data_IF_487911579143
#
_entry.id   IF_487911579143
#
_cell.length_a   1.000
_cell.length_b   1.000
_cell.length_c   1.000
_cell.angle_alpha   90.00
_cell.angle_beta   90.00
_cell.angle_gamma   90.00
#
_symmetry.space_group_name_H-M   'P 1'
#
loop_
_entity.id
_entity.type
_entity.pdbx_description
1 polymer ?
#
# COMPACT_ATOMS: atom_id res chain seq x y z
N UNK A 1 -5.01 -13.31 28.59
CA UNK A 1 -4.70 -12.90 27.34
C UNK A 1 -3.46 -12.33 26.69
N UNK A 2 -3.26 -12.85 25.85
CA UNK A 2 -1.77 -11.75 25.14
C UNK A 2 -2.43 -10.78 24.53
N UNK A 3 -1.60 -9.89 24.76
CA UNK A 3 -1.67 -8.67 24.50
C UNK A 3 -1.46 -8.53 23.26
N UNK A 4 -2.59 -7.25 22.12
CA UNK A 4 -1.66 -7.47 20.44
C UNK A 4 -0.43 -6.62 20.52
N UNK A 5 0.10 -7.20 19.40
CA UNK A 5 1.12 -6.48 18.79
C UNK A 5 0.70 -5.42 17.99
N UNK A 6 1.94 -4.41 18.15
CA UNK A 6 1.76 -3.24 17.21
C UNK A 6 3.19 -3.04 16.36
N UNK A 7 2.32 -2.72 14.98
CA UNK A 7 3.04 -2.61 14.28
C UNK A 7 3.81 -1.17 13.84
N UNK A 8 5.11 -0.80 13.50
CA UNK A 8 5.22 0.63 13.38
C UNK A 8 5.44 0.68 11.54
N UNK A 9 5.07 1.50 11.22
CA UNK A 9 4.52 1.44 9.72
C UNK A 9 6.10 2.33 9.03
N UNK A 10 6.41 2.51 8.03
CA UNK A 10 7.66 3.26 7.47
C UNK A 10 7.34 4.89 7.40
N UNK A 11 6.22 5.08 7.75
CA UNK A 11 5.73 6.88 8.06
C UNK A 11 5.70 6.68 9.46
N UNK A 12 6.01 6.17 10.28
CA UNK A 12 6.25 6.20 11.57
C UNK A 12 4.67 6.01 12.39
N UNK A 13 4.10 5.73 11.83
CA UNK A 13 2.56 5.21 11.96
C UNK A 13 2.31 4.28 12.55
N UNK A 14 1.36 3.68 14.11
CA UNK A 14 1.25 2.72 14.15
C UNK A 14 -0.16 1.46 14.19
N UNK A 15 -0.14 0.27 14.36
CA UNK A 15 -1.33 -0.24 13.63
C UNK A 15 -1.29 -1.51 14.38
N UNK A 16 -2.27 -2.16 14.55
CA UNK A 16 -2.40 -3.46 15.36
C UNK A 16 -1.68 -5.04 14.40
N UNK A 17 -1.16 -5.43 13.98
CA UNK A 17 -0.98 -7.00 13.57
C UNK A 17 -1.99 -7.27 13.32
N UNK A 18 -1.90 -7.60 12.11
CA UNK A 18 -2.71 -8.23 11.37
C UNK A 18 -2.56 -9.22 10.56
N UNK A 19 -3.04 -10.68 11.04
CA UNK A 19 -2.13 -11.72 10.30
C UNK A 19 -2.62 -11.89 8.81
N UNK A 20 -4.21 -11.45 8.81
CA UNK A 20 -4.23 -11.74 6.92
C UNK A 20 -2.82 -11.00 6.00
N UNK A 21 -2.72 -9.80 6.77
CA UNK A 21 -1.95 -9.13 5.18
C UNK A 21 -0.86 -9.92 5.46
N UNK A 22 -0.06 -10.68 6.47
CA UNK A 22 0.83 -11.84 6.74
C UNK A 22 0.26 -12.75 5.60
N UNK A 23 -0.55 -13.72 5.49
CA UNK A 23 -1.15 -14.39 4.76
C UNK A 23 -1.12 -14.13 3.16
N UNK A 24 -1.53 -12.92 2.71
CA UNK A 24 -1.75 -11.95 1.47
C UNK A 24 -0.61 -11.70 1.09
N UNK A 25 0.69 -11.51 1.71
CA UNK A 25 2.00 -10.96 1.39
C UNK A 25 2.46 -12.45 0.74
N UNK A 26 2.69 -13.27 1.65
CA UNK A 26 3.24 -14.44 1.22
C UNK A 26 2.40 -15.23 0.17
N UNK A 27 0.99 -15.27 0.18
CA UNK A 27 0.32 -16.02 -0.90
C UNK A 27 0.73 -15.31 -2.22
N UNK A 28 0.92 -13.62 -2.26
CA UNK A 28 1.74 -13.12 -3.98
C UNK A 28 2.61 -13.42 -3.48
N UNK A 29 3.34 -13.68 -2.98
CA UNK A 29 5.00 -14.05 -3.22
C UNK A 29 5.18 -15.37 -3.49
N UNK A 30 4.39 -16.42 -3.15
CA UNK A 30 4.16 -17.64 -3.73
C UNK A 30 3.77 -17.71 -5.35
N UNK A 31 2.56 -16.65 -5.60
CA UNK A 31 1.87 -16.72 -6.90
C UNK A 31 3.26 -15.93 -7.57
N UNK A 32 3.89 -15.14 -7.52
CA UNK A 32 4.55 -14.25 -7.89
C UNK A 32 6.03 -15.37 -8.13
N UNK A 33 6.40 -16.07 -7.48
CA UNK A 33 7.58 -17.25 -7.73
C UNK A 33 7.14 -18.21 -8.43
N UNK A 34 5.74 -18.54 -8.96
CA UNK A 34 5.02 -19.54 -9.96
C UNK A 34 4.61 -20.78 -9.16
N UNK A 35 4.51 -20.87 -7.82
CA UNK A 35 3.75 -21.71 -7.24
C UNK A 35 2.42 -21.28 -6.15
N UNK A 36 1.16 -20.74 -6.87
CA UNK A 36 0.53 -20.15 -5.64
C UNK A 36 0.01 -21.51 -4.87
N UNK A 37 -0.30 -21.11 -3.39
CA UNK A 37 -0.53 -22.23 -3.00
C UNK A 37 -0.72 -21.66 -1.57
N UNK A 38 -2.36 -21.49 -1.42
CA UNK A 38 -3.03 -20.77 -0.34
C UNK A 38 -2.53 -21.77 1.01
N UNK A 39 -2.80 -22.42 1.33
CA UNK A 39 -3.03 -23.83 2.28
C UNK A 39 -1.43 -23.22 3.34
N UNK A 40 -0.41 -23.46 1.68
CA UNK A 40 1.15 -23.23 2.50
C UNK A 40 1.01 -21.78 2.77
N UNK A 41 0.24 -20.68 1.99
CA UNK A 41 0.51 -19.59 2.88
C UNK A 41 -0.11 -18.78 3.99
N UNK A 42 -1.03 -19.22 4.24
CA UNK A 42 -1.42 -19.72 5.89
C UNK A 42 -1.12 -20.13 7.10
N UNK A 43 0.23 -21.35 6.45
CA UNK A 43 0.90 -22.35 7.49
C UNK A 43 1.99 -21.46 7.27
N UNK A 44 2.27 -21.28 6.54
CA UNK A 44 3.42 -20.09 6.71
C UNK A 44 3.53 -18.93 7.69
N UNK A 45 2.46 -18.12 7.58
CA UNK A 45 1.80 -16.69 7.88
C UNK A 45 1.56 -17.29 9.64
N UNK A 46 1.59 -18.98 10.13
CA UNK A 46 1.24 -19.10 11.59
C UNK A 46 2.83 -19.38 12.11
N UNK A 47 3.93 -19.97 11.42
CA UNK A 47 5.18 -20.14 11.62
C UNK A 47 5.57 -18.10 12.14
N UNK A 48 5.00 -17.60 11.38
CA UNK A 48 6.03 -15.96 10.99
C UNK A 48 4.85 -15.52 12.37
N UNK A 49 3.72 -15.80 12.70
CA UNK A 49 3.00 -15.08 13.73
C UNK A 49 3.67 -15.78 14.78
N UNK A 50 3.97 -17.05 15.10
CA UNK A 50 4.16 -17.65 16.20
C UNK A 50 5.87 -17.06 16.67
N UNK A 51 6.40 -17.01 15.78
CA UNK A 51 7.78 -16.11 15.87
C UNK A 51 8.13 -14.95 16.66
N UNK A 52 6.88 -13.96 16.31
CA UNK A 52 6.82 -12.31 16.12
C UNK A 52 6.13 -12.30 17.91
N UNK A 53 5.61 -13.30 18.09
CA UNK A 53 4.42 -13.04 19.52
C UNK A 53 5.79 -13.96 20.51
N UNK A 54 6.93 -14.84 20.13
CA UNK A 54 7.69 -14.91 21.01
C UNK A 54 8.81 -14.87 20.96
N UNK A 55 9.30 -13.56 20.26
CA UNK A 55 10.61 -13.47 20.05
C UNK A 55 10.65 -12.24 20.94
N UNK A 56 9.70 -11.26 21.23
CA UNK A 56 9.23 -9.93 21.68
C UNK A 56 8.59 -9.99 23.30
N UNK A 57 9.91 -9.54 24.18
CA UNK A 57 9.75 -8.81 25.34
C UNK A 57 8.52 -7.41 25.51
N UNK A 58 8.70 -6.57 23.91
CA UNK A 58 8.44 -5.51 23.82
C UNK A 58 7.10 -5.54 22.53
N UNK A 59 6.27 -5.20 22.71
CA UNK A 59 5.01 -5.09 21.86
C UNK A 59 4.83 -4.41 20.54
N UNK A 60 5.95 -4.15 19.70
CA UNK A 60 6.52 -3.57 19.06
C UNK A 60 7.49 -3.94 18.27
N UNK A 61 7.03 -3.94 16.50
CA UNK A 61 7.74 -4.99 15.88
C UNK A 61 7.30 -3.35 14.59
N UNK A 62 8.85 -3.52 13.48
CA UNK A 62 8.63 -2.36 12.36
C UNK A 62 8.03 -3.78 11.00
N UNK A 63 7.04 -3.09 10.64
CA UNK A 63 6.71 -3.27 9.17
C UNK A 63 8.50 -3.85 8.41
N UNK A 64 9.47 -3.56 8.27
CA UNK A 64 10.37 -4.21 7.63
C UNK A 64 10.91 -5.80 8.36
N UNK A 65 10.94 -5.69 9.99
CA UNK A 65 11.24 -6.51 10.75
C UNK A 65 10.73 -7.49 9.87
N UNK A 66 9.06 -7.80 10.32
CA UNK A 66 8.06 -8.61 9.69
C UNK A 66 8.21 -9.00 8.36
N UNK A 67 8.65 -8.13 7.27
CA UNK A 67 8.71 -8.21 5.75
C UNK A 67 10.33 -9.64 6.00
N UNK A 68 11.21 -8.91 6.55
CA UNK A 68 12.75 -9.66 6.66
C UNK A 68 12.13 -11.18 7.15
N UNK A 69 11.15 -11.18 8.61
CA UNK A 69 10.99 -12.32 8.74
C UNK A 69 10.58 -13.52 7.82
N UNK A 70 9.68 -13.11 6.91
CA UNK A 70 8.85 -13.77 5.90
C UNK A 70 9.73 -13.93 5.06
N UNK A 71 10.82 -13.51 4.44
CA UNK A 71 11.41 -13.61 3.70
C UNK A 71 12.33 -15.05 4.09
N UNK A 72 12.37 -14.57 5.23
CA UNK A 72 14.03 -15.53 5.95
C UNK A 72 12.69 -17.01 6.14
N UNK A 73 10.98 -17.32 6.28
CA UNK A 73 10.90 -18.04 6.59
C UNK A 73 11.01 -18.89 5.01
N UNK A 74 10.60 -18.38 4.14
CA UNK A 74 10.52 -18.74 2.61
C UNK A 74 11.70 -19.47 2.35
N UNK A 75 12.52 -18.75 2.58
CA UNK A 75 13.75 -19.56 2.16
C UNK A 75 14.30 -20.67 2.66
N UNK A 76 13.85 -20.58 4.01
CA UNK A 76 14.19 -21.72 5.29
C UNK A 76 13.05 -22.99 4.56
N UNK A 77 12.22 -22.68 3.89
CA UNK A 77 10.94 -23.80 3.82
C UNK A 77 11.26 -23.61 2.07
N UNK A 78 12.36 -23.71 1.33
CA UNK A 78 12.51 -24.01 0.26
C UNK A 78 11.68 -23.04 -0.87
N UNK A 79 11.37 -21.61 -0.94
CA UNK A 79 10.66 -20.94 -1.44
C UNK A 79 11.41 -19.75 -1.77
N UNK A 80 12.75 -20.18 -1.96
CA UNK A 80 13.66 -18.97 -2.33
C UNK A 80 13.15 -17.92 -3.48
N UNK A 81 12.50 -18.33 -4.53
CA UNK A 81 11.86 -18.09 -5.86
C UNK A 81 11.02 -16.95 -5.03
N UNK A 82 9.88 -17.15 -4.35
CA UNK A 82 8.92 -16.43 -3.51
C UNK A 82 10.10 -15.30 -2.76
N UNK A 83 10.28 -15.80 -1.72
CA UNK A 83 11.41 -14.88 -1.06
C UNK A 83 12.19 -13.43 -2.36
N UNK A 84 12.74 -13.92 -3.70
CA UNK A 84 13.29 -13.26 -4.42
C UNK A 84 12.42 -11.75 -5.11
N UNK A 85 10.72 -12.82 -5.12
CA UNK A 85 9.95 -11.82 -6.14
C UNK A 85 9.28 -11.14 -5.01
N UNK A 86 9.43 -11.13 -3.87
CA UNK A 86 8.81 -10.28 -2.43
C UNK A 86 9.82 -9.46 -2.43
N UNK A 87 11.11 -10.07 -2.76
CA UNK A 87 11.97 -8.53 -2.38
C UNK A 87 12.06 -7.51 -3.50
N UNK A 88 12.11 -8.13 -4.80
CA UNK A 88 11.80 -6.88 -6.42
C UNK A 88 10.44 -6.29 -6.21
N UNK A 89 9.18 -6.71 -5.84
CA UNK A 89 8.41 -6.10 -5.42
C UNK A 89 8.46 -5.20 -4.10
N UNK A 90 8.75 -5.06 -3.37
CA UNK A 90 9.03 -4.07 -2.18
C UNK A 90 10.41 -3.40 -2.85
N UNK A 91 11.28 -3.39 -3.71
CA UNK A 91 11.90 -2.43 -3.99
C UNK A 91 11.34 -1.69 -5.77
N UNK A 92 10.57 -2.54 -5.78
CA UNK A 92 9.94 -1.78 -7.20
C UNK A 92 8.53 -0.60 -6.61
N UNK A 93 8.06 -1.11 -5.69
CA UNK A 93 7.16 -0.26 -5.22
C UNK A 93 7.84 1.21 -4.36
N UNK A 94 8.79 0.83 -3.45
CA UNK A 94 10.08 1.46 -3.19
C UNK A 94 10.37 2.60 -4.53
N UNK A 95 10.91 2.56 -5.26
CA UNK A 95 11.46 3.32 -6.69
C UNK A 95 10.48 3.62 -7.57
N UNK A 96 8.74 3.06 -7.61
CA UNK A 96 7.77 3.78 -8.16
C UNK A 96 7.63 5.37 -6.90
N UNK A 97 7.30 5.10 -5.47
CA UNK A 97 6.61 5.87 -4.92
C UNK A 97 8.12 7.35 -5.00
N UNK A 98 9.21 6.71 -4.57
CA UNK A 98 10.63 7.69 -5.07
C UNK A 98 10.43 8.59 -6.21
N UNK A 99 10.50 7.95 -7.26
CA UNK A 99 9.72 8.34 -8.67
C UNK A 99 8.60 9.17 -8.95
N UNK A 100 7.37 8.52 -8.36
CA UNK A 100 6.37 9.30 -8.72
C UNK A 100 6.26 10.99 -7.54
N UNK A 101 5.95 11.67 -9.07
CA UNK A 101 5.63 13.42 -8.23
C UNK A 101 4.43 13.61 -8.34
N UNK A 102 3.63 14.88 -7.95
CA UNK A 102 2.36 15.45 -8.32
C UNK A 102 2.86 16.63 -8.36
N UNK A 103 2.50 17.05 -10.31
CA UNK A 103 2.18 18.04 -10.58
C UNK A 103 1.29 19.07 -10.10
N UNK A 104 1.15 20.01 -9.56
CA UNK A 104 0.56 20.82 -9.20
C UNK A 104 -0.66 21.68 -9.72
N UNK A 105 -1.45 21.32 -10.57
CA UNK A 105 -2.07 21.77 -12.26
C UNK A 105 -3.33 21.43 -11.75
N UNK A 106 -4.30 21.85 -12.02
CA UNK A 106 -6.07 21.14 -12.17
C UNK A 106 -6.19 22.05 -13.57
N UNK A 107 -6.14 20.20 -14.27
CA UNK A 107 -6.33 20.25 -15.85
C UNK A 107 -7.76 20.02 -15.84
N UNK A 108 -8.63 20.63 -16.20
CA UNK A 108 -10.11 20.07 -16.44
C UNK A 108 -10.42 19.97 -17.76
N UNK A 109 -9.99 20.79 -19.51
CA UNK A 109 -9.78 20.88 -20.45
C UNK A 109 -8.46 20.91 -21.32
N UNK A 110 -8.03 21.20 -22.36
CA UNK A 110 -7.50 21.62 -23.32
C UNK A 110 -7.02 23.13 -23.26
N UNK A 111 -7.95 24.07 -22.90
CA UNK A 111 -7.37 25.06 -22.94
C UNK A 111 -6.14 25.54 -21.61
N UNK A 112 -6.78 24.43 -20.76
CA UNK A 112 -5.80 24.87 -19.36
C UNK A 112 -4.13 24.48 -19.92
N UNK A 113 -4.44 23.44 -20.86
CA UNK A 113 -2.88 22.94 -21.30
C UNK A 113 -2.37 23.94 -22.33
N UNK A 114 -3.46 25.24 -22.71
CA UNK A 114 -2.22 25.75 -23.60
C UNK A 114 -1.96 26.88 -22.90
N UNK A 115 -2.89 27.40 -21.67
CA UNK A 115 -2.95 27.95 -20.54
C UNK A 115 -1.42 28.05 -20.04
N UNK A 116 -1.21 26.60 -19.48
CA UNK A 116 -0.22 25.71 -18.88
C UNK A 116 1.26 25.93 -19.60
N UNK A 117 1.23 25.98 -21.25
CA UNK A 117 2.31 25.78 -22.10
C UNK A 117 2.82 27.27 -22.29
N UNK A 118 1.64 28.42 -21.91
CA UNK A 118 2.28 30.10 -22.09
C UNK A 118 2.47 30.63 -20.75
N UNK A 119 2.69 29.32 -19.84
CA UNK A 119 3.02 30.08 -18.55
C UNK A 119 4.70 29.80 -18.28
N UNK A 120 5.09 31.41 -18.40
CA UNK A 120 6.47 30.76 -17.91
C UNK A 120 7.17 30.50 -16.70
N UNK A 121 6.47 30.14 -15.67
CA UNK A 121 6.50 29.34 -14.40
C UNK A 121 6.12 28.13 -14.45
N UNK A 122 6.91 26.83 -14.36
CA UNK A 122 6.78 25.36 -14.31
C UNK A 122 6.40 25.51 -13.02
N UNK A 123 4.85 24.72 -12.73
CA UNK A 123 4.03 24.09 -11.76
C UNK A 123 4.73 24.01 -10.79
N UNK A 124 4.22 23.82 -9.49
CA UNK A 124 5.28 23.43 -8.84
C UNK A 124 5.26 21.26 -8.63
N UNK A 125 6.48 20.76 -8.51
CA UNK A 125 6.04 19.83 -8.40
C UNK A 125 6.22 19.09 -6.66
N UNK A 126 5.75 17.83 -6.64
CA UNK A 126 5.32 17.36 -4.80
C UNK A 126 5.71 15.72 -4.72
N UNK A 127 6.72 15.52 -4.13
CA UNK A 127 6.86 13.83 -3.96
C UNK A 127 5.70 13.54 -3.68
N UNK A 128 5.79 12.06 -4.28
CA UNK A 128 4.30 11.26 -3.45
C UNK A 128 4.22 10.82 -2.65
N UNK A 129 3.58 11.23 -1.80
CA UNK A 129 3.09 10.43 -0.46
C UNK A 129 1.42 10.47 -0.14
N UNK A 130 1.43 8.92 -0.24
CA UNK A 130 0.24 8.30 0.24
C UNK A 130 -0.43 8.90 1.28
N UNK A 131 0.52 9.28 2.60
CA UNK A 131 -0.39 9.67 3.55
C UNK A 131 -1.20 11.48 3.53
N UNK A 132 -0.66 12.00 2.74
CA UNK A 132 -1.57 13.10 2.44
C UNK A 132 -2.83 12.87 1.89
N UNK A 133 -2.98 11.48 0.95
CA UNK A 133 -4.87 11.06 0.39
C UNK A 133 -5.42 10.61 1.60
N UNK A 134 -4.88 9.85 2.81
CA UNK A 134 -5.15 9.46 3.93
C UNK A 134 -5.69 10.49 5.00
N UNK A 135 -4.86 11.91 5.00
CA UNK A 135 -4.97 12.89 5.57
C UNK A 135 -6.35 13.72 4.99
N UNK A 136 -6.29 13.82 3.56
CA UNK A 136 -7.22 14.78 3.07
C UNK A 136 -8.64 13.89 3.36
N UNK A 137 -8.72 12.19 2.90
CA UNK A 137 -10.14 11.79 3.12
C UNK A 137 -10.51 11.87 4.44
N UNK A 138 -10.11 11.89 5.76
CA UNK A 138 -10.38 11.56 6.59
C UNK A 138 -10.48 12.69 7.49
N UNK A 139 -9.65 13.78 6.98
CA UNK A 139 -10.34 15.41 7.62
C UNK A 139 -11.17 15.74 6.64
N UNK A 140 -11.54 15.71 5.03
CA UNK A 140 -12.65 16.47 4.48
C UNK A 140 -13.59 15.76 4.34
N UNK A 141 -13.50 13.72 4.19
CA UNK A 141 -14.65 13.36 4.09
C UNK A 141 -14.96 12.58 5.07
N UNK A 142 -14.61 12.79 6.32
CA UNK A 142 -14.78 12.38 7.27
C UNK A 142 -15.12 10.58 7.20
N UNK A 143 -14.41 9.90 6.30
CA UNK A 143 -14.01 9.13 5.99
C UNK A 143 -13.59 8.13 7.64
N UNK A 144 -13.38 6.61 7.95
CA UNK A 144 -12.39 6.10 8.60
C UNK A 144 -11.58 5.96 8.02
N UNK A 145 -10.22 6.26 9.26
CA UNK A 145 -8.94 5.86 8.85
C UNK A 145 -8.25 4.60 7.91
N UNK A 146 -8.79 3.50 8.25
CA UNK A 146 -9.09 2.31 7.48
C UNK A 146 -9.57 2.45 6.19
N UNK A 147 -10.76 3.04 5.95
CA UNK A 147 -11.27 2.86 4.93
C UNK A 147 -10.21 4.03 3.91
N UNK A 148 -9.74 4.74 4.49
CA UNK A 148 -9.32 6.11 3.98
C UNK A 148 -7.68 5.30 3.13
N UNK A 149 -7.08 4.55 3.85
CA UNK A 149 -6.61 3.74 3.96
C UNK A 149 -6.46 2.68 3.02
N UNK A 150 -7.68 2.19 2.73
CA UNK A 150 -7.77 1.05 1.63
C UNK A 150 -7.37 1.95 0.10
N UNK A 151 -8.32 2.85 0.31
CA UNK A 151 -8.65 3.58 -1.38
C UNK A 151 -7.24 4.39 -1.51
N UNK A 152 -6.80 5.09 -0.71
CA UNK A 152 -4.82 5.49 -0.59
C UNK A 152 -4.23 4.21 -1.16
N UNK A 153 -4.06 3.02 -1.07
CA UNK A 153 -3.76 1.67 -1.71
C UNK A 153 -4.23 1.10 -2.69
N UNK A 154 -5.58 1.78 -3.40
CA UNK A 154 -5.73 1.00 -5.01
C UNK A 154 -5.55 2.45 -5.42
N UNK A 155 -5.94 3.97 -5.43
CA UNK A 155 -4.81 4.83 -5.59
C UNK A 155 -3.73 4.41 -6.60
N UNK A 156 -2.67 4.30 -5.38
CA UNK A 156 -0.99 3.83 -5.61
C UNK A 156 -1.23 3.20 -6.56
N UNK A 157 -1.52 2.01 -6.31
CA UNK A 157 -1.69 0.53 -7.10
C UNK A 157 -1.97 1.03 -8.38
N UNK A 158 -2.88 1.88 -8.78
CA UNK A 158 -3.63 2.51 -10.06
C UNK A 158 -2.62 3.11 -10.83
N UNK A 159 -2.16 3.85 -9.82
CA UNK A 159 -0.97 5.24 -10.68
C UNK A 159 0.28 4.09 -11.36
N UNK A 160 0.76 3.50 -10.31
CA UNK A 160 1.61 2.46 -10.47
C UNK A 160 1.57 1.85 -11.52
N UNK A 161 0.59 1.26 -12.32
CA UNK A 161 -0.03 0.39 -12.84
C UNK A 161 0.22 1.16 -14.22
N UNK A 162 -0.13 2.14 -14.29
CA UNK A 162 -0.51 3.19 -15.62
C UNK A 162 1.25 3.62 -15.95
N UNK A 163 2.19 3.41 -14.66
CA UNK A 163 3.44 3.83 -15.12
C UNK A 163 3.95 5.29 -15.58
N UNK A 164 3.10 6.07 -15.00
CA UNK A 164 3.09 7.11 -14.53
C UNK A 164 4.01 7.29 -13.40
N UNK A 165 5.19 8.34 -13.82
CA UNK A 165 5.90 8.92 -13.01
C UNK A 165 5.75 10.73 -12.52
N UNK A 166 4.78 11.59 -13.34
CA UNK A 166 4.19 12.60 -12.95
C UNK A 166 2.83 12.49 -13.37
N UNK A 167 1.92 12.83 -12.23
CA UNK A 167 0.74 12.66 -12.07
C UNK A 167 0.27 13.79 -11.96
N UNK A 168 -0.85 14.79 -12.78
CA UNK A 168 -1.38 15.60 -12.33
C UNK A 168 -2.44 15.46 -11.66
N UNK A 169 -2.76 17.02 -10.44
CA UNK A 169 -3.25 16.86 -9.41
C UNK A 169 -4.79 16.77 -9.67
N UNK A 170 -5.58 17.23 -10.37
CA UNK A 170 -7.05 16.78 -11.11
C UNK A 170 -7.02 15.44 -11.45
N UNK A 171 -6.06 14.55 -12.29
CA UNK A 171 -6.15 13.12 -12.19
C UNK A 171 -6.55 12.50 -10.73
N UNK A 172 -5.09 13.01 -9.99
CA UNK A 172 -5.05 12.33 -8.37
C UNK A 172 -6.48 12.18 -7.80
N UNK A 173 -7.02 13.62 -7.90
CA UNK A 173 -8.23 13.83 -7.70
C UNK A 173 -9.60 12.73 -8.34
N UNK A 174 -9.39 12.90 -9.40
CA UNK A 174 -10.49 11.69 -10.38
C UNK A 174 -9.80 10.07 -9.53
N UNK A 175 -8.79 10.06 -9.68
CA UNK A 175 -8.55 8.83 -8.58
C UNK A 175 -8.77 8.67 -7.77
N UNK A 176 -8.90 9.18 -6.87
CA UNK A 176 -9.26 9.50 -5.25
C UNK A 176 -10.91 8.93 -5.04
N UNK A 177 -11.22 9.94 -6.16
CA UNK A 177 -13.28 10.11 -6.19
C UNK A 177 -13.91 8.59 -6.64
N UNK A 178 -13.00 7.84 -7.70
CA UNK A 178 -13.33 6.80 -8.44
C UNK A 178 -13.26 5.37 -7.41
N UNK A 179 -12.22 5.34 -6.89
CA UNK A 179 -11.98 4.45 -5.78
C UNK A 179 -12.93 4.83 -4.52
N UNK A 180 -12.69 5.88 -3.93
CA UNK A 180 -13.88 6.28 -2.92
C UNK A 180 -15.16 5.07 -3.19
N UNK A 181 -15.12 5.84 -4.16
CA UNK A 181 -16.87 5.57 -4.60
C UNK A 181 -16.96 4.06 -4.82
N UNK A 182 -16.06 3.21 -4.93
CA UNK A 182 -15.32 1.80 -5.04
C UNK A 182 -15.96 1.25 -3.95
N UNK A 183 -15.04 1.30 -3.17
CA UNK A 183 -14.89 1.01 -1.25
C UNK A 183 -16.32 0.78 -1.05
N UNK A 184 -16.86 2.55 -0.75
CA UNK A 184 -18.36 2.67 -0.11
C UNK A 184 -19.62 1.87 -1.08
N UNK A 185 -19.42 1.76 -2.05
CA UNK A 185 -20.45 0.62 -2.67
C UNK A 185 -20.00 -0.86 -2.00
N UNK A 186 -18.49 -1.43 -1.98
CA UNK A 186 -18.50 -2.29 -2.05
C UNK A 186 -18.81 -2.61 -0.34
N UNK A 187 -18.30 -1.56 0.65
CA UNK A 187 -18.90 -1.70 2.30
C UNK A 187 -20.55 -1.64 2.20
N UNK A 188 -21.00 -1.33 1.34
CA UNK A 188 -23.17 -1.53 1.30
C UNK A 188 -23.25 -2.56 0.92
N UNK A 189 -22.75 -3.35 -0.28
CA UNK A 189 -22.93 -4.40 -0.39
C UNK A 189 -22.85 -5.43 0.91
N UNK A 190 -21.60 -5.53 1.33
CA UNK A 190 -21.48 -7.23 2.44
C UNK A 190 -22.18 -6.23 3.57
N UNK A 191 -22.65 -5.03 3.40
CA UNK A 191 -24.09 -4.82 4.62
C UNK A 191 -25.67 -5.47 4.57
N UNK A 192 -25.49 -5.18 2.94
CA UNK A 192 -26.81 -5.72 3.13
C UNK A 192 -26.94 -7.12 2.94
N UNK A 193 -25.62 -8.18 2.58
CA UNK A 193 -25.52 -9.82 2.57
C UNK A 193 -25.57 -10.24 3.70
#
# INVERSE_FOLDING_TARGET
>A
MRKQLLVIKTDGTTEEYIHTKVIGTINNALSAGGRPDMAMAEDLAEVVTYYLYRRQDDRQVSSSEILSMIKAVLVSTGFEAAAVALGEHTIGRRLNRARTEILAVDMQDFADVEKLRRTRKSPERIPWDKSRIIDELTEQSGLSRQTARVVAAMVEERIFRMGMTLVPQSLLKQLVLGETAAVLQAQRDLQNA
#
